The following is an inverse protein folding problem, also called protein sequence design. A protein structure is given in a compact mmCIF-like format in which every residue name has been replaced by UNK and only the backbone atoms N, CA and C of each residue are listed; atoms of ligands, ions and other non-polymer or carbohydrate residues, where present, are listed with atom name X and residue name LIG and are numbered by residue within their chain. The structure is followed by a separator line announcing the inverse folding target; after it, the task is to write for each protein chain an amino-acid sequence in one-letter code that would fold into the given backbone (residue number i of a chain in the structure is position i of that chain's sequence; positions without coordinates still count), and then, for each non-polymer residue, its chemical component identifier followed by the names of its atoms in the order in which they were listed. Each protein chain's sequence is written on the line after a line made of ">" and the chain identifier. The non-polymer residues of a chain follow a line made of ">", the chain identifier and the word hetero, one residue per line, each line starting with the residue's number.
data_IF_195238949897
#
_entry.id   IF_195238949897
#
_cell.length_a   1.000
_cell.length_b   1.000
_cell.length_c   1.000
_cell.angle_alpha   90.00
_cell.angle_beta   90.00
_cell.angle_gamma   90.00
#
_symmetry.space_group_name_H-M   'P 1'
#
loop_
_entity.id
_entity.type
_entity.pdbx_description
1 polymer ?
#
# COMPACT_ATOMS: atom_id res chain seq x y z
N UNK A 1 -5.41 -39.68 20.99
CA UNK A 1 -4.40 -38.82 19.74
C UNK A 1 -4.83 -38.88 18.76
N UNK A 2 -5.71 -38.23 17.47
CA UNK A 2 -6.21 -38.45 16.54
C UNK A 2 -5.71 -38.00 15.28
N UNK A 3 -5.03 -39.03 14.78
CA UNK A 3 -3.87 -39.22 13.55
C UNK A 3 -5.38 -39.20 12.22
N UNK A 4 -5.35 -37.46 11.98
CA UNK A 4 -5.76 -37.21 10.18
C UNK A 4 -5.69 -37.77 9.49
N UNK A 5 -6.40 -38.69 8.42
CA UNK A 5 -5.86 -39.49 7.41
C UNK A 5 -5.35 -38.68 6.37
N UNK A 6 -4.73 -38.61 5.97
CA UNK A 6 -3.71 -37.76 4.68
C UNK A 6 -4.47 -37.99 3.80
N UNK A 7 -5.09 -36.90 2.62
CA UNK A 7 -5.66 -36.93 1.81
C UNK A 7 -5.24 -37.88 0.54
N UNK A 8 -5.85 -38.34 -0.24
CA UNK A 8 -5.42 -39.34 -1.29
C UNK A 8 -4.68 -38.45 -2.15
N UNK A 9 -4.14 -38.63 -2.70
CA UNK A 9 -3.04 -38.41 -4.12
C UNK A 9 -4.55 -37.67 -4.97
N UNK A 10 -4.18 -36.73 -5.74
CA UNK A 10 -4.62 -36.45 -7.09
C UNK A 10 -4.57 -37.32 -8.18
N UNK A 11 -5.65 -37.46 -8.28
CA UNK A 11 -5.58 -38.89 -9.73
C UNK A 11 -5.52 -38.14 -10.75
N UNK A 12 -4.68 -38.83 -11.63
CA UNK A 12 -4.35 -39.03 -13.03
C UNK A 12 -5.07 -38.59 -14.44
N UNK A 13 -5.75 -37.98 -14.55
CA UNK A 13 -7.06 -38.02 -15.23
C UNK A 13 -7.54 -35.96 -16.00
N UNK A 14 -6.89 -35.32 -15.01
CA UNK A 14 -7.73 -33.68 -15.25
C UNK A 14 -6.75 -33.32 -16.54
N UNK A 15 -6.45 -33.86 -17.01
CA UNK A 15 -5.99 -33.58 -19.00
C UNK A 15 -7.10 -34.19 -19.49
N UNK A 16 -8.11 -33.83 -19.56
CA UNK A 16 -9.28 -34.31 -20.74
C UNK A 16 -8.81 -33.01 -22.12
N UNK A 17 -8.03 -33.44 -22.97
CA UNK A 17 -7.59 -32.96 -24.00
C UNK A 17 -6.27 -33.18 -24.44
N UNK A 18 -6.28 -34.45 -25.15
CA UNK A 18 -5.51 -35.77 -25.66
C UNK A 18 -5.92 -36.56 -26.88
N UNK A 19 -5.77 -35.75 -28.13
CA UNK A 19 -6.11 -36.93 -28.80
C UNK A 19 -4.43 -37.61 -29.89
N UNK A 20 -3.80 -38.37 -29.14
CA UNK A 20 -2.51 -39.29 -29.50
C UNK A 20 -3.36 -40.45 -30.94
N UNK A 21 -3.18 -40.25 -31.97
CA UNK A 21 -2.75 -40.94 -33.00
C UNK A 21 -1.63 -40.32 -34.30
N UNK A 22 -1.03 -41.06 -34.46
CA UNK A 22 0.05 -41.07 -36.01
C UNK A 22 1.54 -40.03 -36.09
N UNK A 23 2.26 -40.91 -35.44
CA UNK A 23 3.21 -40.93 -36.20
C UNK A 23 3.43 -40.39 -37.82
N UNK A 24 3.83 -39.94 -38.39
CA UNK A 24 4.84 -40.01 -39.60
C UNK A 24 5.15 -38.78 -40.01
N UNK A 25 6.01 -38.10 -40.47
CA UNK A 25 7.35 -37.63 -40.99
C UNK A 25 6.64 -36.42 -42.36
N UNK A 26 7.44 -34.95 -42.24
CA UNK A 26 7.72 -34.44 -43.60
C UNK A 26 6.97 -33.19 -44.11
N UNK A 27 7.47 -32.22 -44.55
CA UNK A 27 7.08 -31.56 -45.62
C UNK A 27 6.14 -30.25 -45.04
N UNK A 28 6.88 -28.58 -45.62
CA UNK A 28 6.37 -27.76 -45.58
C UNK A 28 5.34 -26.68 -45.54
N UNK A 29 5.65 -25.19 -45.45
CA UNK A 29 4.13 -24.59 -45.66
C UNK A 29 4.34 -24.09 -44.14
N UNK A 30 3.81 -22.76 -43.68
CA UNK A 30 3.48 -21.76 -44.86
C UNK A 30 4.12 -20.32 -43.88
N UNK A 31 4.03 -19.29 -44.77
CA UNK A 31 4.22 -18.07 -44.08
C UNK A 31 4.37 -17.00 -45.78
N UNK A 32 3.67 -16.35 -45.74
CA UNK A 32 2.79 -15.57 -46.83
C UNK A 32 2.07 -14.24 -45.96
N UNK A 33 2.47 -13.23 -46.08
CA UNK A 33 1.23 -12.34 -45.36
C UNK A 33 0.52 -11.56 -46.44
N UNK A 34 -0.59 -11.82 -46.36
CA UNK A 34 -1.85 -11.11 -47.18
C UNK A 34 -1.94 -10.17 -46.43
N UNK A 35 -2.04 -8.45 -47.06
CA UNK A 35 -2.57 -7.47 -47.80
C UNK A 35 -3.34 -7.05 -46.84
N UNK A 36 -3.31 -5.71 -46.16
CA UNK A 36 -4.18 -5.19 -45.19
C UNK A 36 -4.87 -3.75 -46.52
N UNK A 37 -5.77 -4.02 -46.89
CA UNK A 37 -6.18 -2.57 -47.68
C UNK A 37 -7.40 -2.14 -47.29
N UNK A 38 -8.24 -1.09 -47.12
CA UNK A 38 -9.20 0.32 -47.19
C UNK A 38 -10.74 -0.77 -46.61
N UNK A 39 -11.27 0.22 -46.00
CA UNK A 39 -12.92 0.17 -45.84
C UNK A 39 -13.38 1.06 -44.32
N UNK A 40 -13.08 2.04 -44.62
CA UNK A 40 -14.59 3.58 -44.32
C UNK A 40 -15.42 3.65 -45.45
N UNK A 41 -16.35 4.37 -45.37
CA UNK A 41 -17.14 5.15 -43.85
C UNK A 41 -18.31 4.58 -43.63
N UNK A 42 -19.68 5.63 -42.40
CA UNK A 42 -19.06 6.68 -42.70
C UNK A 42 -21.02 7.30 -41.38
N UNK A 43 -20.74 8.49 -40.94
CA UNK A 43 -21.98 8.94 -39.85
C UNK A 43 -22.59 8.04 -39.03
N UNK A 44 -23.17 9.30 -37.69
CA UNK A 44 -22.86 9.06 -36.38
C UNK A 44 -23.30 9.82 -35.37
N UNK A 45 -23.92 10.97 -35.88
CA UNK A 45 -23.42 12.25 -35.14
C UNK A 45 -24.08 12.27 -33.74
N UNK A 46 -23.56 12.31 -32.97
CA UNK A 46 -24.95 13.27 -31.36
C UNK A 46 -23.93 13.77 -31.02
N UNK A 47 -24.20 15.36 -30.88
CA UNK A 47 -23.55 16.92 -29.91
C UNK A 47 -24.33 17.32 -28.97
N UNK A 48 -24.31 17.12 -27.96
CA UNK A 48 -25.38 17.92 -26.72
C UNK A 48 -24.35 19.13 -25.68
N UNK A 49 -24.02 20.36 -26.59
CA UNK A 49 -23.51 21.14 -25.67
C UNK A 49 -24.47 22.09 -24.94
N UNK A 50 -24.47 22.31 -23.33
CA UNK A 50 -25.54 22.78 -22.74
C UNK A 50 -24.55 23.85 -22.09
N UNK A 51 -24.33 25.05 -22.60
CA UNK A 51 -23.85 26.04 -22.18
C UNK A 51 -24.90 26.94 -21.55
N UNK A 52 -24.97 27.36 -20.28
CA UNK A 52 -25.56 28.55 -19.55
C UNK A 52 -24.77 29.32 -19.07
N UNK A 53 -24.90 30.51 -18.80
CA UNK A 53 -23.88 31.68 -18.65
C UNK A 53 -24.22 32.85 -17.42
N UNK A 54 -22.87 33.28 -16.56
CA UNK A 54 -23.29 34.66 -15.99
C UNK A 54 -24.00 33.84 -15.07
N UNK A 55 -23.74 35.32 -13.47
CA UNK A 55 -23.17 36.20 -13.46
C UNK A 55 -23.05 36.34 -11.65
N UNK A 56 -21.75 36.85 -11.08
CA UNK A 56 -21.12 36.72 -9.85
C UNK A 56 -22.11 38.18 -9.33
N UNK A 57 -22.46 38.00 -7.80
CA UNK A 57 -23.11 38.91 -7.28
C UNK A 57 -22.36 39.03 -5.66
N UNK A 58 -21.94 40.10 -5.12
CA UNK A 58 -21.09 40.39 -4.22
C UNK A 58 -22.38 40.89 -2.99
N UNK A 59 -22.18 40.55 -1.66
CA UNK A 59 -22.94 41.13 -0.49
C UNK A 59 -21.91 40.77 0.39
N UNK A 60 -20.89 42.33 1.20
CA UNK A 60 -20.52 42.15 2.48
C UNK A 60 -21.51 41.90 3.28
N UNK A 61 -21.14 41.20 4.62
CA UNK A 61 -21.96 42.08 5.44
C UNK A 61 -21.03 41.27 7.19
N UNK A 62 -20.18 42.23 7.42
CA UNK A 62 -20.07 43.04 9.15
C UNK A 62 -20.89 43.86 8.95
N UNK A 63 -21.58 44.50 10.48
CA UNK A 63 -21.05 44.58 11.74
C UNK A 63 -20.82 43.77 12.98
N UNK A 64 -20.70 44.13 13.71
CA UNK A 64 -20.09 45.40 14.70
C UNK A 64 -18.52 45.22 15.75
N UNK A 65 -18.35 46.13 16.44
CA UNK A 65 -17.62 46.20 17.91
C UNK A 65 -18.31 45.63 18.70
N UNK A 66 -18.08 44.92 19.76
CA UNK A 66 -18.26 45.07 21.19
C UNK A 66 -17.22 45.31 22.25
N UNK A 67 -16.24 45.89 22.33
CA UNK A 67 -15.54 46.10 23.41
C UNK A 67 -15.81 47.05 24.32
N UNK A 68 -15.88 45.88 25.63
CA UNK A 68 -15.37 47.08 26.85
C UNK A 68 -14.82 45.59 27.49
N UNK A 69 -14.08 45.55 29.08
CA UNK A 69 -13.91 46.51 29.50
C UNK A 69 -12.19 46.56 30.16
N UNK A 70 -11.39 47.63 30.31
CA UNK A 70 -9.85 47.42 30.77
C UNK A 70 -10.45 46.49 32.57
N UNK A 71 -9.56 45.78 32.74
CA UNK A 71 -9.05 45.41 33.97
C UNK A 71 -7.53 44.65 34.19
N UNK A 72 -6.47 46.21 34.49
CA UNK A 72 -6.04 45.18 35.19
C UNK A 72 -5.73 44.67 35.99
N UNK A 73 -4.79 43.09 35.60
CA UNK A 73 -4.97 41.69 36.30
C UNK A 73 -3.72 41.32 35.68
N UNK A 74 -2.87 41.67 36.90
CA UNK A 74 -1.37 40.87 36.81
C UNK A 74 -1.81 39.43 36.66
N UNK A 75 -1.20 38.55 35.51
CA UNK A 75 -1.55 37.55 35.73
C UNK A 75 0.12 36.84 35.24
N UNK A 76 0.93 36.66 35.54
CA UNK A 76 2.42 36.00 35.87
C UNK A 76 1.74 34.75 35.91
N UNK A 77 0.90 33.98 34.99
CA UNK A 77 0.76 32.59 34.86
C UNK A 77 0.73 32.00 33.31
N UNK A 78 1.90 32.02 33.36
CA UNK A 78 1.81 30.80 31.89
C UNK A 78 2.98 29.76 32.00
N UNK A 79 2.84 29.12 32.92
CA UNK A 79 3.30 27.90 33.38
C UNK A 79 2.34 26.91 33.29
N UNK A 80 1.12 27.33 33.18
CA UNK A 80 0.33 25.87 33.17
C UNK A 80 -0.48 25.48 32.01
N UNK A 81 -0.46 25.53 30.61
CA UNK A 81 -1.34 24.70 30.01
C UNK A 81 -0.10 23.29 29.34
N UNK A 82 0.55 22.83 30.44
CA UNK A 82 0.71 21.36 30.10
C UNK A 82 -0.72 20.92 29.68
N UNK A 83 -0.78 20.36 28.04
CA UNK A 83 -2.01 19.93 27.56
C UNK A 83 -1.38 17.89 28.27
N UNK A 84 -2.69 17.08 28.79
CA UNK A 84 -2.83 16.09 29.36
C UNK A 84 -1.85 15.11 29.03
N UNK A 85 -1.10 15.30 29.40
CA UNK A 85 -0.10 13.79 28.72
C UNK A 85 -0.92 12.40 29.63
N UNK A 86 -1.98 12.42 30.02
CA UNK A 86 -2.53 11.18 30.88
C UNK A 86 -3.85 10.76 30.01
N UNK A 87 -4.12 10.60 28.77
CA UNK A 87 -5.81 9.86 28.33
C UNK A 87 -5.47 9.98 26.92
N UNK A 88 -5.46 8.58 26.25
CA UNK A 88 -5.79 8.35 25.02
C UNK A 88 -4.35 8.49 24.24
N UNK A 89 -3.26 8.13 23.89
CA UNK A 89 -3.65 6.63 23.79
C UNK A 89 -2.05 6.28 23.67
N UNK A 90 -1.93 5.22 24.53
CA UNK A 90 -0.31 4.83 24.97
C UNK A 90 0.58 4.55 23.98
N UNK A 91 1.73 5.86 23.77
CA UNK A 91 2.65 6.77 22.40
C UNK A 91 3.47 5.13 22.24
N UNK A 92 3.59 5.14 21.02
CA UNK A 92 4.81 4.24 20.76
C UNK A 92 6.06 4.06 21.21
N UNK A 93 6.01 2.83 22.15
CA UNK A 93 7.40 3.37 23.34
C UNK A 93 8.10 3.14 22.21
N UNK A 94 8.39 2.73 21.00
CA UNK A 94 9.78 2.24 20.46
C UNK A 94 9.44 2.80 18.88
N UNK A 95 9.88 3.49 18.15
CA UNK A 95 9.68 4.07 16.93
C UNK A 95 10.25 3.60 16.06
N UNK A 96 10.52 3.10 14.75
CA UNK A 96 10.90 2.29 14.01
C UNK A 96 11.44 2.85 12.99
N UNK A 97 12.90 2.89 12.02
CA UNK A 97 12.57 2.88 10.51
C UNK A 97 13.03 1.74 9.66
N UNK A 98 12.51 1.93 8.18
CA UNK A 98 12.59 1.11 6.89
C UNK A 98 13.82 2.09 6.35
N UNK A 99 15.09 1.82 6.58
CA UNK A 99 16.23 2.51 5.47
C UNK A 99 16.14 1.88 3.97
N UNK A 100 16.12 2.52 2.88
CA UNK A 100 16.38 1.49 1.53
C UNK A 100 18.27 2.59 1.04
N UNK A 101 19.02 1.80 1.44
CA UNK A 101 20.61 1.80 0.87
C UNK A 101 20.36 2.25 -0.64
N UNK A 102 19.72 1.86 -1.57
CA UNK A 102 19.96 1.83 -3.00
C UNK A 102 18.94 3.37 -3.25
N UNK A 103 18.18 3.53 -2.76
CA UNK A 103 17.33 5.07 -2.93
C UNK A 103 17.21 6.12 -2.20
N UNK A 104 18.31 5.65 -1.04
CA UNK A 104 18.29 6.59 -0.15
C UNK A 104 17.13 6.86 1.32
N UNK A 105 15.95 6.23 0.90
CA UNK A 105 14.22 7.08 1.06
C UNK A 105 14.93 6.14 2.39
N UNK A 106 14.00 6.66 3.79
CA UNK A 106 14.03 6.80 5.06
C UNK A 106 12.38 6.65 5.69
N UNK A 107 11.86 5.47 5.82
CA UNK A 107 10.19 6.02 6.34
C UNK A 107 10.49 5.57 7.54
N UNK A 108 9.68 6.53 8.16
CA UNK A 108 9.58 6.37 9.92
C UNK A 108 8.45 5.48 10.25
N UNK A 109 8.36 4.58 11.17
CA UNK A 109 6.86 3.81 11.66
C UNK A 109 6.72 3.81 13.05
N UNK A 110 5.75 4.92 13.16
CA UNK A 110 5.61 5.54 14.76
C UNK A 110 4.22 4.91 14.31
N UNK A 111 3.19 4.36 13.68
CA UNK A 111 2.37 3.62 14.02
C UNK A 111 1.53 2.82 12.59
N UNK A 112 0.95 2.33 12.82
CA UNK A 112 0.51 1.07 11.52
C UNK A 112 0.31 2.03 10.38
N UNK A 113 1.32 1.41 9.20
CA UNK A 113 1.69 2.00 7.75
C UNK A 113 1.54 1.20 6.72
N UNK A 114 0.79 1.40 5.61
CA UNK A 114 0.47 1.16 4.48
C UNK A 114 1.77 1.36 3.56
N UNK A 115 2.79 0.41 2.91
CA UNK A 115 4.00 0.70 2.30
C UNK A 115 3.20 0.02 0.44
N UNK A 116 3.47 0.94 -0.10
CA UNK A 116 3.36 0.98 -1.62
C UNK A 116 4.31 1.98 -2.58
N UNK A 117 4.25 1.75 -4.04
CA UNK A 117 4.18 2.92 -4.92
C UNK A 117 3.45 4.06 -4.73
N UNK A 118 2.02 4.12 -4.60
CA UNK A 118 0.97 4.97 -4.47
C UNK A 118 0.13 4.26 -3.66
N UNK A 119 0.44 4.33 -2.66
CA UNK A 119 -1.10 3.75 -1.44
C UNK A 119 -1.68 4.46 -1.51
N UNK A 120 -3.20 3.86 -1.30
CA UNK A 120 -4.71 4.69 -1.33
C UNK A 120 -5.05 5.24 -0.13
N UNK A 121 -5.34 6.42 0.34
CA UNK A 121 -6.22 6.43 1.60
C UNK A 121 -7.00 5.31 2.36
N UNK A 122 -7.11 4.32 1.78
CA UNK A 122 -8.48 3.63 2.55
C UNK A 122 -7.44 2.47 2.99
N UNK A 123 -6.46 3.38 4.19
CA UNK A 123 -6.14 2.53 5.15
C UNK A 123 -6.78 2.82 6.34
N UNK A 124 -7.11 1.18 7.28
CA UNK A 124 -7.01 0.70 8.60
C UNK A 124 -7.04 2.48 9.48
N UNK A 125 -8.45 3.32 10.06
CA UNK A 125 -8.73 4.24 11.09
C UNK A 125 -6.96 3.88 12.20
N UNK A 126 -6.72 4.85 11.92
CA UNK A 126 -5.16 5.24 12.85
C UNK A 126 -4.16 4.81 11.77
N UNK A 127 -3.87 4.06 10.82
CA UNK A 127 -2.99 3.98 10.02
C UNK A 127 -2.57 5.24 9.04
N UNK A 128 -1.51 5.39 8.83
CA UNK A 128 -0.50 5.96 7.24
C UNK A 128 -0.10 5.12 6.42
N UNK A 129 -0.41 5.76 5.07
CA UNK A 129 0.10 5.54 3.92
C UNK A 129 1.15 6.00 3.88
N UNK A 130 2.42 5.35 3.57
CA UNK A 130 3.74 5.72 3.11
C UNK A 130 4.40 5.71 1.38
N UNK A 131 4.76 6.07 0.92
CA UNK A 131 4.81 6.11 -0.39
C UNK A 131 6.57 5.39 -0.47
N UNK A 132 6.68 4.30 -1.14
CA UNK A 132 7.57 3.44 -1.64
C UNK A 132 8.38 3.95 -2.74
N UNK A 133 9.80 4.72 -2.66
CA UNK A 133 10.52 4.97 -4.10
C UNK A 133 10.62 4.02 -4.44
N UNK A 134 10.39 3.29 -5.62
CA UNK A 134 10.65 2.26 -6.61
C UNK A 134 11.05 2.38 -7.72
N UNK A 135 12.12 2.73 -8.55
CA UNK A 135 12.96 2.92 -9.70
C UNK A 135 12.08 1.64 -10.77
N UNK A 136 12.44 0.50 -10.20
CA UNK A 136 11.96 -0.79 -11.28
C UNK A 136 10.61 -1.26 -11.20
N UNK A 137 9.67 -0.58 -10.36
CA UNK A 137 8.26 -0.26 -10.49
C UNK A 137 7.45 -1.56 -10.10
N UNK A 138 8.44 -2.56 -9.38
CA UNK A 138 8.49 -3.72 -8.71
C UNK A 138 7.16 -3.68 -7.63
N UNK A 139 7.25 -2.56 -7.48
CA UNK A 139 6.43 -2.46 -5.61
C UNK A 139 4.65 -1.84 -6.08
N UNK A 140 3.63 -3.08 -5.92
CA UNK A 140 2.33 -2.48 -5.97
C UNK A 140 1.99 -1.10 -5.06
N UNK A 141 0.74 -0.72 -5.58
CA UNK A 141 0.10 0.52 -5.27
C UNK A 141 -0.18 0.28 -3.25
N UNK A 142 -0.95 -0.99 -3.04
CA UNK A 142 -0.36 -1.20 -1.84
C UNK A 142 0.01 -2.34 -1.92
N UNK A 143 1.21 -2.89 -1.43
CA UNK A 143 2.30 -3.73 -1.22
C UNK A 143 1.99 -4.58 0.08
N UNK A 144 2.31 -3.97 1.21
CA UNK A 144 2.39 -4.52 2.60
C UNK A 144 1.69 -3.54 3.67
N UNK A 145 1.11 -4.29 4.29
CA UNK A 145 1.02 -3.26 5.65
C UNK A 145 2.03 -3.51 7.01
N UNK A 146 2.44 -2.84 7.32
CA UNK A 146 3.01 -2.66 9.18
C UNK A 146 1.85 -2.48 9.64
N UNK A 147 1.63 -3.38 11.14
CA UNK A 147 0.59 -2.82 11.97
C UNK A 147 1.53 -3.25 13.39
N UNK A 148 1.08 -2.67 14.02
CA UNK A 148 1.40 -2.28 15.82
C UNK A 148 0.26 -2.97 16.59
N UNK A 149 0.43 -3.84 17.32
CA UNK A 149 -0.48 -4.86 18.35
C UNK A 149 -0.34 -3.91 19.46
N UNK A 150 -1.54 -4.27 20.55
CA UNK A 150 -1.67 -3.36 21.58
C UNK A 150 -0.50 -3.89 22.57
N UNK A 151 0.28 -4.69 22.51
CA UNK A 151 1.26 -4.95 23.31
C UNK A 151 2.71 -3.97 22.83
N UNK A 152 2.55 -3.47 21.64
CA UNK A 152 3.58 -2.81 21.06
C UNK A 152 4.65 -3.89 20.18
N UNK A 153 4.13 -5.25 19.80
CA UNK A 153 4.75 -6.02 18.80
C UNK A 153 4.18 -5.40 17.41
N UNK A 154 5.26 -5.72 16.59
CA UNK A 154 5.61 -5.52 15.14
C UNK A 154 4.85 -6.54 14.17
N UNK A 155 4.02 -6.27 13.44
CA UNK A 155 3.39 -7.23 12.47
C UNK A 155 3.60 -6.84 10.99
N UNK A 156 3.71 -7.32 9.70
CA UNK A 156 3.66 -7.33 8.98
C UNK A 156 2.73 -8.30 7.90
N UNK A 157 1.97 -8.08 6.79
CA UNK A 157 1.17 -8.54 5.94
C UNK A 157 1.27 -8.13 4.46
N UNK A 158 1.33 -8.69 3.78
CA UNK A 158 1.39 -8.73 2.52
C UNK A 158 -0.31 -7.95 1.22
N UNK A 159 -0.15 -7.16 1.01
CA UNK A 159 -1.28 -6.96 0.69
C UNK A 159 -2.32 -6.98 -0.82
N UNK A 160 -1.54 -8.43 -1.64
CA UNK A 160 -1.48 -9.05 -2.63
C UNK A 160 -0.61 -8.55 -3.34
N UNK A 161 0.64 -8.34 -2.86
CA UNK A 161 1.80 -7.71 -3.87
C UNK A 161 1.95 -8.64 -5.18
N UNK A 162 2.46 -8.22 -6.66
CA UNK A 162 2.85 -9.05 -7.35
C UNK A 162 4.13 -9.67 -7.21
N UNK A 163 5.32 -9.24 -6.82
CA UNK A 163 6.58 -9.26 -6.70
C UNK A 163 6.73 -9.99 -4.98
N UNK A 164 5.78 -10.18 -4.45
CA UNK A 164 6.26 -10.88 -2.92
C UNK A 164 6.80 -9.51 -1.74
N UNK A 165 6.30 -9.96 -0.38
CA UNK A 165 6.90 -9.45 0.12
C UNK A 165 7.91 -10.54 0.85
N UNK A 166 8.96 -10.09 1.96
CA UNK A 166 9.78 -10.94 2.90
C UNK A 166 10.56 -10.35 3.84
N UNK A 167 10.62 -11.25 4.93
CA UNK A 167 11.37 -10.85 5.97
C UNK A 167 12.72 -11.57 6.01
N UNK A 168 13.59 -11.19 5.98
CA UNK A 168 14.99 -11.67 5.92
C UNK A 168 16.04 -11.40 7.42
N UNK A 169 15.93 -12.43 8.29
CA UNK A 169 16.45 -12.08 9.59
C UNK A 169 17.41 -13.29 9.83
N UNK A 170 18.69 -13.24 9.92
CA UNK A 170 20.16 -13.89 10.15
C UNK A 170 20.49 -14.46 8.88
N UNK A 171 19.83 -13.90 7.39
CA UNK A 171 20.64 -14.06 6.54
C UNK A 171 19.23 -15.50 5.57
N UNK A 172 18.05 -15.64 6.96
CA UNK A 172 16.89 -16.32 6.08
C UNK A 172 15.95 -15.56 5.96
N UNK A 173 15.18 -16.07 4.52
CA UNK A 173 14.62 -14.96 3.83
C UNK A 173 13.21 -15.78 4.30
N UNK A 174 11.77 -15.07 4.61
CA UNK A 174 10.93 -15.69 5.46
C UNK A 174 9.64 -15.28 4.02
N UNK A 175 8.90 -15.73 3.34
CA UNK A 175 7.77 -14.76 2.48
C UNK A 175 6.75 -14.91 3.45
N UNK A 176 5.96 -13.19 3.37
CA UNK A 176 4.58 -12.92 3.99
C UNK A 176 3.93 -12.67 2.86
N UNK A 177 2.66 -13.72 3.59
CA UNK A 177 1.57 -14.31 2.59
C UNK A 177 0.17 -13.06 2.82
N UNK A 178 -0.75 -12.69 2.02
CA UNK A 178 -1.54 -12.12 2.15
C UNK A 178 -2.53 -13.18 3.51
N UNK A 179 -3.31 -12.27 4.23
CA UNK A 179 -3.95 -12.86 5.17
C UNK A 179 -3.12 -14.16 6.62
N UNK A 180 -1.61 -14.12 6.24
CA UNK A 180 -0.68 -14.66 7.46
C UNK A 180 -0.06 -13.39 7.72
N UNK A 181 -0.36 -12.79 8.68
CA UNK A 181 0.55 -11.91 9.10
C UNK A 181 1.50 -12.06 10.12
N UNK A 182 3.22 -12.00 9.73
CA UNK A 182 4.05 -12.18 10.12
C UNK A 182 5.13 -11.53 11.47
N UNK A 183 4.95 -11.85 12.11
CA UNK A 183 5.80 -10.87 13.39
C UNK A 183 7.21 -10.27 12.47
N UNK A 184 7.45 -8.66 12.64
CA UNK A 184 8.39 -8.19 12.71
C UNK A 184 9.21 -7.88 14.17
N UNK A 185 10.53 -7.88 13.64
CA UNK A 185 11.33 -7.49 14.62
C UNK A 185 12.31 -6.95 14.43
N UNK A 186 13.32 -6.12 14.89
CA UNK A 186 14.55 -5.27 14.44
C UNK A 186 15.44 -6.09 15.64
N UNK A 187 16.67 -5.84 14.81
CA UNK A 187 17.49 -5.95 13.43
C UNK A 187 16.71 -6.72 12.25
N UNK A 188 16.27 -6.33 11.38
CA UNK A 188 16.08 -7.72 10.25
C UNK A 188 15.67 -6.49 8.52
N UNK A 189 15.74 -6.99 7.25
CA UNK A 189 15.56 -6.93 6.42
C UNK A 189 14.02 -7.27 6.00
N UNK A 190 13.92 -5.62 4.97
CA UNK A 190 12.11 -6.13 4.64
C UNK A 190 12.18 -5.95 3.09
N UNK A 191 12.23 -7.57 2.46
CA UNK A 191 12.35 -6.95 1.38
C UNK A 191 10.91 -6.14 0.93
N UNK A 192 10.29 -5.51 -0.41
CA UNK A 192 9.10 -5.04 -0.87
C UNK A 192 9.00 -4.93 -1.88
N UNK A 193 9.27 -6.15 -3.08
CA UNK A 193 9.01 -6.56 -4.62
C UNK A 193 11.01 -6.27 -4.45
N UNK A 194 11.14 -5.75 -5.91
CA UNK A 194 12.87 -5.53 -5.03
C UNK A 194 13.46 -4.63 -4.20
N UNK A 195 12.70 -3.92 -3.72
CA UNK A 195 13.43 -2.99 -2.96
C UNK A 195 13.61 -3.38 -1.36
N UNK A 196 15.06 -3.36 -0.74
CA UNK A 196 14.73 -3.53 0.24
C UNK A 196 15.52 -2.63 1.39
N UNK A 197 14.53 -2.52 2.26
CA UNK A 197 14.74 -1.74 3.39
C UNK A 197 15.55 -2.89 4.70
N UNK A 198 16.31 -1.82 5.20
CA UNK A 198 16.78 -2.25 6.97
C UNK A 198 15.81 -2.19 7.36
N UNK A 199 15.56 -2.43 8.64
CA UNK A 199 14.25 -2.44 9.35
C UNK A 199 14.72 -2.22 11.17
N UNK A 200 15.27 -1.31 11.72
CA UNK A 200 15.75 -1.14 12.93
C UNK A 200 15.01 -0.20 13.61
N UNK A 201 15.44 -0.79 15.07
CA UNK A 201 14.42 0.88 16.36
C UNK A 201 15.09 1.63 16.25
N UNK A 202 14.43 3.27 16.45
CA UNK A 202 14.98 4.27 16.50
C UNK A 202 15.33 4.18 17.94
N UNK A 203 16.31 4.77 18.33
CA UNK A 203 17.13 5.00 19.78
C UNK A 203 17.00 6.13 19.95
#
# INVERSE_FOLDING_TARGET
>A
MAKLPYPPAPELGWYSDDPVEGALASAAGTAEPQHNDYGQPDTGTAQASGTFAAKPAAATSAPADTTPHAAEGDIEDWDSTVLSSSFTSKAPKKTYLLHNDVTGQTIVIDKSTLLGRKPSMDVPQGAKAERIEDPTRTTSRNHAAISIDTDGALWIEDYGSLNGTYIITNGQETQVTKGTPLKLSAPATVRIGDQFFQFSEQQ
#
